data_IF_437462494039
#
_entry.id   IF_437462494039
#
_cell.length_a   1.000
_cell.length_b   1.000
_cell.length_c   1.000
_cell.angle_alpha   90.00
_cell.angle_beta   90.00
_cell.angle_gamma   90.00
#
_symmetry.space_group_name_H-M   'P 1'
#
loop_
_entity.id
_entity.type
_entity.pdbx_description
1 polymer ?
#
# COMPACT_ATOMS: atom_id res chain seq x y z
N UNK A 1 -4.03 32.60 17.75
CA UNK A 1 -4.15 31.22 17.11
C UNK A 1 -3.00 30.17 17.83
N UNK A 2 -3.25 28.98 17.46
CA UNK A 2 -2.05 27.71 17.50
C UNK A 2 -1.08 27.30 16.77
N UNK A 3 0.14 27.56 17.20
CA UNK A 3 1.21 27.61 16.63
C UNK A 3 1.17 26.15 15.55
N UNK A 4 1.42 26.15 14.50
CA UNK A 4 1.25 24.60 13.27
C UNK A 4 -0.27 24.42 13.33
N UNK A 5 -1.52 24.92 13.36
CA UNK A 5 -2.86 24.61 12.71
C UNK A 5 -2.30 24.44 11.79
N UNK A 6 -3.37 23.89 10.70
CA UNK A 6 -3.71 24.10 9.47
C UNK A 6 -4.81 23.86 9.11
N UNK A 7 -5.29 24.93 8.43
CA UNK A 7 -6.67 25.67 7.72
C UNK A 7 -7.62 25.36 7.02
N UNK A 8 -8.52 24.72 6.92
CA UNK A 8 -9.80 24.81 6.05
C UNK A 8 -9.16 25.87 4.39
N UNK A 9 -9.49 25.08 3.72
CA UNK A 9 -10.16 26.53 3.08
C UNK A 9 -11.43 27.88 3.17
N UNK A 10 -12.58 27.29 3.79
CA UNK A 10 -13.50 27.60 4.34
C UNK A 10 -13.11 28.29 5.41
N UNK A 11 -12.13 28.28 6.64
CA UNK A 11 -11.53 28.47 7.66
C UNK A 11 -10.60 30.36 6.70
N UNK A 12 -9.78 29.40 5.76
CA UNK A 12 -9.12 31.23 5.31
C UNK A 12 -9.98 32.23 4.53
N UNK A 13 -10.99 31.70 3.97
CA UNK A 13 -11.91 32.25 3.21
C UNK A 13 -12.44 33.40 4.18
N UNK A 14 -13.16 32.81 5.40
CA UNK A 14 -13.32 33.87 6.52
C UNK A 14 -12.29 34.58 7.07
N UNK A 15 -11.24 33.85 7.46
CA UNK A 15 -10.21 35.04 7.88
C UNK A 15 -9.82 36.17 6.92
N UNK A 16 -9.68 35.60 5.60
CA UNK A 16 -9.05 36.65 5.03
C UNK A 16 -10.93 38.01 4.75
N UNK A 17 -12.00 37.65 4.81
CA UNK A 17 -13.15 38.81 4.71
C UNK A 17 -13.24 39.15 5.78
N UNK A 18 -13.07 38.80 7.08
CA UNK A 18 -12.47 39.37 8.14
C UNK A 18 -12.16 40.47 8.36
N UNK A 19 -10.51 40.47 8.02
CA UNK A 19 -9.51 41.06 7.66
C UNK A 19 -10.32 42.60 7.14
N UNK A 20 -10.78 42.03 5.72
CA UNK A 20 -10.99 42.83 4.89
C UNK A 20 -11.93 44.30 5.41
N UNK A 21 -13.45 43.19 6.07
CA UNK A 21 -14.24 44.05 7.03
C UNK A 21 -13.61 44.94 7.86
N UNK A 22 -12.60 44.72 8.51
CA UNK A 22 -12.35 45.27 9.80
C UNK A 22 -11.46 46.62 9.42
N UNK A 23 -10.56 46.25 8.11
CA UNK A 23 -10.06 47.31 7.41
C UNK A 23 -10.81 48.83 7.06
N UNK A 24 -12.18 47.88 6.15
CA UNK A 24 -13.10 49.27 6.01
C UNK A 24 -13.92 49.89 7.20
N UNK A 25 -14.02 49.06 8.11
CA UNK A 25 -14.71 49.75 9.45
C UNK A 25 -13.69 50.02 10.60
N UNK A 26 -12.44 50.26 10.70
CA UNK A 26 -11.82 50.19 11.74
C UNK A 26 -10.75 51.42 11.41
N UNK A 27 -9.94 52.32 11.98
CA UNK A 27 -9.06 52.93 11.51
C UNK A 27 -7.76 52.50 11.88
N UNK A 28 -7.20 51.29 12.08
CA UNK A 28 -6.79 50.45 12.46
C UNK A 28 -5.56 49.88 11.41
N UNK A 29 -4.62 50.11 12.11
CA UNK A 29 -3.39 49.37 10.87
C UNK A 29 -3.41 47.90 10.38
N UNK A 30 -3.11 47.16 9.30
CA UNK A 30 -3.22 46.00 8.77
C UNK A 30 -2.41 45.62 10.14
N UNK A 31 -1.24 45.67 10.44
CA UNK A 31 -0.07 44.97 11.40
C UNK A 31 -1.23 44.71 13.02
N UNK A 32 -1.82 45.75 13.51
CA UNK A 32 -2.59 45.52 14.62
C UNK A 32 -3.73 44.45 14.23
N UNK A 33 -4.28 44.63 13.27
CA UNK A 33 -5.26 43.44 12.89
C UNK A 33 -4.89 42.07 13.05
N UNK A 34 -4.18 41.69 11.97
CA UNK A 34 -3.44 41.03 11.76
C UNK A 34 -2.55 39.82 13.08
N UNK A 35 -1.92 41.24 14.08
CA UNK A 35 -1.57 40.75 15.19
C UNK A 35 -2.80 40.16 15.82
N UNK A 36 -3.17 40.85 16.39
CA UNK A 36 -5.16 39.96 17.19
C UNK A 36 -5.09 39.00 16.53
N UNK A 37 -5.25 38.46 15.68
CA UNK A 37 -5.66 37.36 14.86
C UNK A 37 -4.59 36.26 15.12
N UNK A 38 -3.21 36.78 15.46
CA UNK A 38 -2.33 35.99 15.17
C UNK A 38 -1.82 35.23 14.02
N UNK A 39 -2.28 36.76 12.95
CA UNK A 39 -1.64 35.70 11.88
C UNK A 39 -0.10 36.50 11.22
N UNK A 40 0.61 36.05 11.09
CA UNK A 40 1.89 36.80 9.98
C UNK A 40 1.40 37.35 8.41
N UNK A 41 2.08 38.70 8.35
CA UNK A 41 2.49 38.96 7.37
C UNK A 41 2.60 37.85 6.45
N UNK A 42 3.07 37.48 6.36
CA UNK A 42 3.94 36.31 4.96
C UNK A 42 2.65 35.05 4.84
N UNK A 43 1.78 34.75 5.92
CA UNK A 43 0.98 34.22 6.08
C UNK A 43 -0.30 34.72 4.93
N UNK A 44 -0.35 35.97 5.19
CA UNK A 44 -2.11 36.53 5.14
C UNK A 44 -1.63 36.74 3.63
N UNK A 45 -0.54 37.41 3.00
CA UNK A 45 -0.19 37.80 1.91
C UNK A 45 -0.14 36.85 0.65
N UNK A 46 0.32 35.37 1.32
CA UNK A 46 0.46 34.10 0.40
C UNK A 46 -1.04 33.69 0.20
N UNK A 47 -2.31 34.04 1.57
CA UNK A 47 -3.22 33.36 1.31
C UNK A 47 -4.06 34.16 0.47
N UNK A 48 -4.04 35.57 0.74
CA UNK A 48 -4.80 36.41 -0.46
C UNK A 48 -4.57 36.28 -2.00
N UNK A 49 -3.18 36.16 -2.36
CA UNK A 49 -2.74 35.80 -3.27
C UNK A 49 -3.36 34.55 -3.99
N UNK A 50 -3.18 33.52 -3.27
CA UNK A 50 -4.21 32.08 -3.67
C UNK A 50 -5.66 32.17 -4.22
N UNK A 51 -6.00 33.47 -3.32
CA UNK A 51 -7.64 33.31 -2.66
C UNK A 51 -7.93 34.12 -4.48
N UNK A 52 -6.99 35.08 -5.16
CA UNK A 52 -7.06 35.38 -6.05
C UNK A 52 -7.16 34.84 -7.29
N UNK A 53 -6.54 33.49 -6.84
CA UNK A 53 -5.84 32.28 -7.77
C UNK A 53 -7.10 31.17 -7.92
N UNK A 54 -7.50 31.17 -6.68
CA UNK A 54 -9.11 30.31 -6.45
C UNK A 54 -7.90 29.15 -5.98
N UNK A 55 -7.01 28.94 -5.24
CA UNK A 55 -6.39 28.03 -4.62
C UNK A 55 -6.31 27.86 -3.17
N UNK A 56 -6.86 27.93 -2.62
CA UNK A 56 -6.86 28.33 -1.03
C UNK A 56 -6.82 27.05 -0.30
N UNK A 57 -6.96 26.02 -0.94
CA UNK A 57 -6.76 24.37 -0.46
C UNK A 57 -5.40 24.52 -0.25
N UNK A 58 -4.87 23.46 0.77
CA UNK A 58 -3.56 23.38 1.23
C UNK A 58 -3.26 21.70 0.32
N UNK A 59 -2.30 22.74 -0.72
CA UNK A 59 -1.11 21.12 -1.36
C UNK A 59 -0.75 20.41 -0.03
N UNK A 60 -0.93 19.28 -0.03
CA UNK A 60 0.13 18.47 0.77
C UNK A 60 1.38 18.18 -0.24
N UNK A 61 2.45 18.78 -0.16
CA UNK A 61 3.69 18.26 -0.73
C UNK A 61 4.11 17.68 -0.27
N UNK A 62 4.00 16.01 -0.48
CA UNK A 62 4.22 14.53 -0.71
C UNK A 62 5.99 14.52 -0.91
N UNK A 63 6.73 14.83 -0.10
CA UNK A 63 8.23 14.32 -0.39
C UNK A 63 8.46 13.24 -0.70
N UNK A 64 9.05 13.30 -2.16
CA UNK A 64 9.29 11.79 -2.84
C UNK A 64 10.35 11.89 -2.66
N UNK A 65 11.15 10.57 -2.21
CA UNK A 65 11.83 9.69 -1.72
C UNK A 65 12.98 9.52 -3.38
N UNK A 66 14.07 10.22 -3.36
CA UNK A 66 15.14 10.10 -4.48
C UNK A 66 15.00 8.57 -4.59
N UNK A 67 15.07 7.56 -3.98
CA UNK A 67 14.75 6.14 -3.76
C UNK A 67 13.47 5.44 -4.44
N UNK A 68 12.43 6.31 -4.84
CA UNK A 68 11.01 5.68 -5.38
C UNK A 68 11.71 4.78 -6.46
N UNK A 69 10.86 3.79 -6.88
CA UNK A 69 11.08 3.01 -7.78
C UNK A 69 10.01 4.14 -9.14
N UNK A 70 10.41 4.43 -10.38
CA UNK A 70 9.53 4.94 -11.26
C UNK A 70 8.45 4.33 -11.47
N UNK A 71 7.12 4.77 -12.33
CA UNK A 71 6.54 3.80 -12.65
C UNK A 71 6.97 3.09 -13.81
N UNK A 72 7.78 3.00 -15.05
CA UNK A 72 8.69 2.55 -15.64
C UNK A 72 9.09 0.90 -14.99
N UNK A 73 9.72 1.74 -13.97
CA UNK A 73 10.71 0.35 -13.07
C UNK A 73 9.39 -0.83 -12.48
N UNK A 74 8.33 -0.74 -12.13
CA UNK A 74 7.37 -1.03 -11.38
C UNK A 74 6.86 -1.89 -12.49
N UNK A 75 6.64 -1.76 -13.68
CA UNK A 75 5.98 -2.26 -14.22
C UNK A 75 7.08 -3.32 -15.16
N UNK A 76 7.99 -2.62 -15.52
CA UNK A 76 9.17 -4.23 -15.87
C UNK A 76 9.46 -4.95 -14.99
N UNK A 77 9.37 -5.04 -13.60
CA UNK A 77 9.61 -5.66 -12.24
C UNK A 77 8.55 -6.33 -12.34
N UNK A 78 7.06 -6.02 -12.52
CA UNK A 78 5.93 -6.92 -12.65
C UNK A 78 6.05 -8.03 -14.15
N UNK A 79 6.41 -7.22 -14.96
CA UNK A 79 5.77 -8.17 -16.03
C UNK A 79 7.36 -9.41 -16.18
N UNK A 80 8.52 -9.04 -15.62
CA UNK A 80 9.81 -10.24 -15.64
C UNK A 80 9.50 -10.82 -14.42
N UNK A 81 8.62 -10.76 -13.28
CA UNK A 81 8.49 -11.55 -12.24
C UNK A 81 6.80 -12.42 -12.63
N UNK A 82 6.17 -11.66 -13.60
CA UNK A 82 5.05 -12.86 -14.60
C UNK A 82 6.05 -14.07 -15.61
N UNK A 83 7.00 -13.19 -16.09
CA UNK A 83 7.78 -14.37 -16.89
C UNK A 83 8.02 -15.40 -16.06
N UNK A 84 8.75 -15.25 -14.57
CA UNK A 84 9.89 -16.71 -13.76
C UNK A 84 8.75 -16.53 -12.95
N UNK A 85 7.74 -16.94 -12.55
CA UNK A 85 6.65 -17.43 -11.41
C UNK A 85 7.04 -17.96 -10.15
N UNK A 86 8.50 -18.81 -10.20
CA UNK A 86 9.16 -19.75 -9.56
C UNK A 86 10.04 -19.15 -8.86
N UNK A 87 10.76 -17.94 -9.47
CA UNK A 87 12.08 -17.71 -8.70
C UNK A 87 11.61 -16.25 -7.72
N UNK A 88 12.22 -16.52 -6.33
CA UNK A 88 11.72 -15.36 -5.04
C UNK A 88 12.53 -14.21 -5.48
N UNK A 89 12.06 -12.93 -4.70
CA UNK A 89 12.03 -11.00 -5.44
C UNK A 89 13.79 -10.94 -4.43
N UNK A 90 14.50 -11.80 -4.08
CA UNK A 90 15.75 -11.39 -3.90
C UNK A 90 16.70 -11.79 -4.89
N UNK A 91 16.25 -13.35 -5.68
CA UNK A 91 16.69 -13.87 -6.77
C UNK A 91 16.55 -12.74 -8.02
N UNK A 92 15.16 -12.43 -8.03
CA UNK A 92 14.49 -11.56 -8.99
C UNK A 92 15.55 -10.18 -9.67
N UNK A 93 15.80 -9.46 -8.18
CA UNK A 93 16.21 -8.36 -7.87
C UNK A 93 17.60 -8.45 -8.55
N UNK A 94 18.66 -8.94 -8.66
CA UNK A 94 19.98 -9.14 -8.74
C UNK A 94 19.65 -10.24 -10.36
N UNK A 95 19.52 -10.58 -11.03
CA UNK A 95 18.44 -11.44 -12.26
C UNK A 95 18.11 -10.01 -13.24
N UNK A 96 17.48 -9.20 -12.86
CA UNK A 96 16.89 -8.06 -13.16
C UNK A 96 18.44 -6.98 -13.07
N UNK A 97 18.88 -7.33 -12.59
CA UNK A 97 20.14 -6.04 -12.92
C UNK A 97 21.44 -7.06 -14.14
N UNK A 98 21.56 -8.04 -13.74
CA UNK A 98 22.39 -8.64 -14.59
C UNK A 98 21.96 -8.94 -16.02
N UNK A 99 20.35 -8.63 -16.46
CA UNK A 99 19.95 -8.56 -17.53
C UNK A 99 19.38 -6.90 -18.13
N UNK A 100 19.79 -5.82 -17.37
CA UNK A 100 19.77 -4.41 -17.32
C UNK A 100 18.18 -4.16 -17.63
N UNK A 101 17.64 -4.73 -16.66
CA UNK A 101 16.16 -4.57 -16.90
C UNK A 101 15.60 -3.56 -15.45
N UNK A 102 15.76 -3.64 -14.51
CA UNK A 102 15.68 -2.23 -13.45
C UNK A 102 16.57 -2.54 -12.37
N UNK A 103 17.10 -1.34 -11.78
CA UNK A 103 17.99 -1.74 -10.52
C UNK A 103 17.58 -1.31 -9.59
N UNK A 104 16.80 -2.41 -9.30
CA UNK A 104 16.04 -1.82 -7.59
C UNK A 104 16.95 -2.70 -6.61
N UNK A 105 16.52 -2.34 -5.35
CA UNK A 105 16.70 -3.29 -3.96
C UNK A 105 15.73 -4.16 -3.70
N UNK A 106 16.30 -5.23 -3.53
CA UNK A 106 15.83 -6.76 -2.89
C UNK A 106 14.32 -6.04 -2.06
N UNK A 107 14.81 -4.78 -1.69
CA UNK A 107 13.00 -4.97 -0.43
C UNK A 107 12.20 -4.44 -1.07
N UNK A 108 12.70 -2.85 -2.27
CA UNK A 108 11.39 -2.23 -3.07
C UNK A 108 10.89 -3.26 -4.16
N UNK A 109 11.81 -4.34 -4.45
CA UNK A 109 11.55 -5.64 -5.53
C UNK A 109 10.23 -6.09 -4.76
N UNK A 110 10.62 -6.65 -3.36
CA UNK A 110 9.18 -7.30 -2.42
C UNK A 110 7.92 -6.24 -2.53
N UNK A 111 8.39 -4.89 -2.45
CA UNK A 111 7.49 -4.42 -2.17
C UNK A 111 6.27 -4.48 -3.02
N UNK A 112 6.90 -4.34 -4.89
CA UNK A 112 6.41 -4.00 -5.64
C UNK A 112 5.56 -5.89 -5.85
N UNK A 113 6.44 -6.80 -5.46
CA UNK A 113 5.70 -7.95 -6.34
C UNK A 113 4.33 -8.61 -4.92
N UNK A 114 4.53 -7.82 -3.55
CA UNK A 114 3.52 -7.89 -2.41
C UNK A 114 2.13 -7.15 -3.08
N UNK A 115 2.58 -6.18 -3.69
CA UNK A 115 1.39 -4.77 -4.09
C UNK A 115 0.76 -5.31 -5.01
N UNK A 116 1.77 -6.31 -5.98
CA UNK A 116 0.33 -7.15 -6.94
C UNK A 116 0.26 -8.70 -6.60
N UNK A 117 0.50 -8.59 -5.71
CA UNK A 117 0.22 -10.22 -5.35
C UNK A 117 1.24 -11.49 -6.13
N UNK A 118 1.80 -11.11 -6.65
CA UNK A 118 3.28 -11.80 -7.38
C UNK A 118 4.20 -12.77 -6.44
N UNK A 119 4.28 -12.46 -4.90
CA UNK A 119 5.19 -13.44 -4.48
C UNK A 119 4.68 -14.75 -4.34
N UNK A 120 5.72 -15.64 -4.61
CA UNK A 120 5.19 -17.30 -4.49
C UNK A 120 4.73 -17.27 -3.29
N UNK A 121 3.64 -16.81 -2.66
CA UNK A 121 3.47 -17.69 -1.35
C UNK A 121 2.64 -18.78 -1.36
N UNK A 122 2.35 -20.15 -0.62
CA UNK A 122 1.55 -20.92 -0.86
C UNK A 122 -0.19 -19.96 -0.75
N UNK A 123 -0.72 -20.15 -2.29
CA UNK A 123 -2.29 -19.61 -2.34
C UNK A 123 -3.01 -20.54 -1.55
N UNK A 124 -3.67 -19.82 -0.94
CA UNK A 124 -5.09 -20.85 -0.36
C UNK A 124 -5.80 -21.36 -1.96
N UNK A 125 -6.11 -22.72 -1.40
CA UNK A 125 -6.78 -23.54 -2.31
C UNK A 125 -8.20 -22.18 -2.42
N UNK A 126 -8.71 -21.74 -3.77
CA UNK A 126 -10.56 -20.87 -3.77
C UNK A 126 -10.97 -21.98 -2.97
N UNK A 127 -12.00 -21.42 -2.39
CA UNK A 127 -13.09 -22.35 -1.45
C UNK A 127 -13.91 -23.17 -2.73
N UNK A 128 -13.41 -24.39 -2.18
CA UNK A 128 -14.45 -25.53 -3.41
C UNK A 128 -13.48 -25.99 -4.65
N UNK A 129 -12.20 -25.60 -4.77
CA UNK A 129 -11.15 -26.25 -5.45
C UNK A 129 -10.98 -27.79 -4.73
N UNK A 130 -11.67 -28.75 -5.08
CA UNK A 130 -11.79 -30.27 -4.67
C UNK A 130 -12.94 -30.42 -5.24
N UNK A 131 -13.07 -31.80 -5.73
CA UNK A 131 -13.91 -32.55 -5.46
C UNK A 131 -14.20 -33.27 -4.58
N UNK A 132 -15.58 -32.48 -3.86
CA UNK A 132 -16.21 -33.16 -2.70
C UNK A 132 -16.26 -35.01 -2.52
N UNK A 133 -15.62 -35.73 -2.28
CA UNK A 133 -15.58 -37.01 -2.24
C UNK A 133 -17.06 -37.17 -1.95
N UNK A 134 -18.40 -37.97 -2.10
CA UNK A 134 -19.72 -38.28 -2.15
C UNK A 134 -19.44 -39.12 -0.97
N UNK A 135 -20.40 -38.88 0.15
CA UNK A 135 -21.41 -39.40 1.42
C UNK A 135 -21.43 -40.34 1.17
N UNK A 136 -20.81 -41.63 2.13
CA UNK A 136 -21.23 -42.87 1.47
C UNK A 136 -23.00 -43.36 2.10
N UNK A 137 -23.75 -43.88 1.29
CA UNK A 137 -24.86 -44.01 2.04
C UNK A 137 -25.55 -45.83 2.47
N UNK A 138 -24.18 -46.82 1.99
CA UNK A 138 -24.31 -48.02 2.68
C UNK A 138 -22.93 -48.28 2.75
N UNK A 139 -22.62 -49.58 3.78
CA UNK A 139 -20.99 -50.14 4.10
C UNK A 139 -20.86 -50.64 2.51
N UNK A 140 -19.55 -50.46 2.48
CA UNK A 140 -18.48 -50.74 1.42
C UNK A 140 -18.60 -49.92 -0.01
N UNK A 141 -19.13 -48.32 0.41
CA UNK A 141 -19.56 -47.88 -0.96
C UNK A 141 -18.21 -47.05 -0.83
N UNK A 142 -17.28 -46.36 -0.14
CA UNK A 142 -16.29 -45.19 0.15
C UNK A 142 -15.51 -46.01 1.02
N UNK A 143 -13.82 -46.19 0.71
CA UNK A 143 -12.98 -46.83 1.68
C UNK A 143 -12.51 -45.33 1.65
N UNK A 144 -11.81 -44.84 2.77
CA UNK A 144 -10.62 -43.93 3.40
C UNK A 144 -9.18 -45.20 3.46
N UNK A 145 -8.51 -45.09 2.48
CA UNK A 145 -7.11 -45.98 2.50
C UNK A 145 -6.00 -45.04 3.05
N UNK A 146 -5.66 -45.24 3.74
CA UNK A 146 -4.01 -44.32 4.32
C UNK A 146 -2.65 -45.30 3.96
N UNK A 147 -1.73 -44.52 3.63
CA UNK A 147 -0.50 -45.31 3.41
C UNK A 147 0.31 -44.44 4.26
N UNK A 148 0.78 -45.50 5.26
CA UNK A 148 2.13 -44.99 6.07
C UNK A 148 3.69 -44.89 6.64
N UNK A 149 4.47 -44.57 6.46
CA UNK A 149 5.84 -44.71 6.29
C UNK A 149 6.19 -44.89 7.83
N UNK A 150 6.06 -46.03 8.58
CA UNK A 150 6.39 -46.47 9.50
C UNK A 150 7.94 -47.04 9.83
N UNK A 151 9.25 -46.75 11.24
CA UNK A 151 9.82 -47.30 11.80
C UNK A 151 9.37 -48.21 12.88
N UNK A 152 9.88 -49.37 12.61
CA UNK A 152 9.39 -50.75 13.41
C UNK A 152 10.56 -51.54 13.49
N UNK A 153 11.03 -52.10 14.55
CA UNK A 153 12.39 -53.38 14.52
C UNK A 153 13.24 -53.42 14.04
N UNK A 154 14.09 -52.20 13.85
CA UNK A 154 14.83 -51.30 13.04
C UNK A 154 15.21 -51.63 11.28
N UNK A 155 13.58 -51.69 11.08
CA UNK A 155 12.87 -51.57 9.47
C UNK A 155 12.12 -50.29 9.15
N UNK A 156 12.05 -50.09 8.04
CA UNK A 156 10.88 -49.00 7.54
C UNK A 156 10.00 -50.51 7.08
N UNK A 157 8.59 -50.20 7.26
CA UNK A 157 7.53 -50.83 6.40
C UNK A 157 6.75 -49.66 5.92
N UNK A 158 5.90 -50.48 5.08
CA UNK A 158 4.98 -49.58 4.73
C UNK A 158 3.69 -49.94 4.75
N UNK A 159 2.69 -49.15 5.85
CA UNK A 159 1.14 -49.60 6.33
C UNK A 159 0.32 -49.48 5.49
N UNK A 160 -0.81 -49.93 5.11
CA UNK A 160 -1.72 -49.73 4.12
C UNK A 160 -2.90 -50.32 4.94
N UNK A 161 -3.89 -49.00 5.58
CA UNK A 161 -4.92 -49.20 6.16
C UNK A 161 -6.13 -49.11 5.14
N UNK A 162 -7.13 -49.71 5.35
CA UNK A 162 -8.40 -49.17 4.96
C UNK A 162 -9.50 -49.19 6.03
N UNK A 163 -10.22 -48.09 5.86
CA UNK A 163 -11.44 -48.03 6.36
C UNK A 163 -12.53 -48.06 5.96
N UNK A 164 -13.77 -48.29 6.16
CA UNK A 164 -14.79 -48.40 5.33
C UNK A 164 -15.85 -47.28 6.28
N UNK A 165 -15.86 -46.50 5.25
CA UNK A 165 -16.47 -45.16 5.95
C UNK A 165 -18.27 -44.65 5.84
#
# INVERSE_FOLDING_TARGET
>A
MKPHRRYSEEEKGVLLATVERYQKQSDQSLNWILSELGLTHSVYYEWLERSKKGTLTDQVVVPRSPKAALPEEVEAVVDYAKAQPREGYRRLAWVMVDDDIAYLTPSTVYRILDRYDLLYRWKRPEPGYGRKVPEATYPNEVWHVDLMYLWAKGRWYFLVSALDS
#
